data_IF_172153958401
#
_entry.id   IF_172153958401
#
_cell.length_a   1.000
_cell.length_b   1.000
_cell.length_c   1.000
_cell.angle_alpha   90.00
_cell.angle_beta   90.00
_cell.angle_gamma   90.00
#
_symmetry.space_group_name_H-M   'P 1'
#
loop_
_entity.id
_entity.type
_entity.pdbx_description
1 polymer ?
#
# COMPACT_ATOMS: atom_id res chain seq x y z
N UNK A 1 -1.92 20.65 7.36
CA UNK A 1 -0.40 20.25 8.01
C UNK A 1 -0.33 19.86 9.24
N UNK A 2 -0.71 18.78 10.07
CA UNK A 2 0.31 18.30 10.53
C UNK A 2 -0.71 16.63 10.81
N UNK A 3 -0.16 15.71 10.12
CA UNK A 3 -0.57 14.33 10.75
C UNK A 3 -1.43 14.39 12.01
N UNK A 4 -2.13 14.21 12.48
CA UNK A 4 -3.02 13.91 13.39
C UNK A 4 -3.01 12.35 14.39
N UNK A 5 -1.51 12.23 14.53
CA UNK A 5 -0.90 10.88 14.49
C UNK A 5 -1.66 10.55 16.37
N UNK A 6 -2.78 11.17 16.73
CA UNK A 6 -3.85 10.57 17.56
C UNK A 6 -4.77 9.62 16.77
N UNK A 7 -5.08 9.91 15.88
CA UNK A 7 -6.03 9.67 14.86
C UNK A 7 -5.77 8.16 14.30
N UNK A 8 -4.75 8.43 13.90
CA UNK A 8 -3.60 6.74 13.02
C UNK A 8 -3.56 6.13 14.42
N UNK A 9 -3.21 6.41 15.79
CA UNK A 9 -2.93 5.43 17.14
C UNK A 9 -4.32 5.17 17.60
N UNK A 10 -5.44 6.03 17.16
CA UNK A 10 -6.77 5.02 17.14
C UNK A 10 -7.41 4.40 16.21
N UNK A 11 -7.18 4.18 15.30
CA UNK A 11 -7.33 3.60 14.39
C UNK A 11 -5.96 2.87 13.83
N UNK A 12 -5.09 1.89 14.39
CA UNK A 12 -3.79 1.65 14.13
C UNK A 12 -4.19 0.28 13.61
N UNK A 13 -5.51 -0.18 14.03
CA UNK A 13 -6.09 -1.79 13.42
C UNK A 13 -6.22 -2.05 12.31
N UNK A 14 -7.10 -0.70 11.57
CA UNK A 14 -7.42 -0.30 10.35
C UNK A 14 -6.57 -0.56 9.70
N UNK A 15 -5.36 0.62 10.38
CA UNK A 15 -4.46 1.22 9.07
C UNK A 15 -3.69 -0.19 8.72
N UNK A 16 -2.76 -1.06 9.92
CA UNK A 16 -2.29 -2.14 9.79
C UNK A 16 -2.92 -3.15 8.87
N UNK A 17 -4.28 -3.38 9.07
CA UNK A 17 -4.66 -3.99 8.28
C UNK A 17 -5.09 -3.63 6.97
N UNK A 18 -4.99 -2.76 6.20
CA UNK A 18 -4.89 -2.03 4.90
C UNK A 18 -3.80 -2.20 4.83
N UNK A 19 -2.88 -2.03 5.36
CA UNK A 19 -1.32 -2.23 4.79
C UNK A 19 -0.86 -3.87 5.07
N UNK A 20 -1.54 -4.51 5.70
CA UNK A 20 -1.28 -6.08 5.42
C UNK A 20 -2.22 -6.50 4.06
N UNK A 21 -2.95 -6.54 4.36
CA UNK A 21 -4.47 -6.82 3.07
C UNK A 21 -3.50 -6.29 1.42
N UNK A 22 -3.05 -5.30 1.42
CA UNK A 22 -2.46 -4.50 -0.15
C UNK A 22 -1.52 -5.37 -0.23
N UNK A 23 0.05 -5.66 0.88
CA UNK A 23 1.20 -6.70 0.50
C UNK A 23 1.02 -8.39 0.29
N UNK A 24 -0.53 -8.41 1.37
CA UNK A 24 -1.00 -9.58 0.89
C UNK A 24 -1.81 -9.92 -0.62
N UNK A 25 -2.25 -8.92 -1.25
CA UNK A 25 -2.98 -8.98 -2.36
C UNK A 25 -1.58 -9.31 -3.63
N UNK A 26 -1.11 -8.16 -3.02
CA UNK A 26 0.21 -7.71 -4.51
C UNK A 26 0.90 -8.91 -4.25
N UNK A 27 1.25 -9.46 -3.29
CA UNK A 27 1.97 -10.73 -3.45
C UNK A 27 1.55 -11.77 -3.77
N UNK A 28 0.29 -12.37 -3.73
CA UNK A 28 -0.41 -12.97 -4.34
C UNK A 28 -0.52 -12.92 -5.57
N UNK A 29 -1.00 -11.99 -6.65
CA UNK A 29 -1.28 -11.32 -7.79
C UNK A 29 0.33 -11.54 -8.34
N UNK A 30 1.29 -10.89 -8.25
CA UNK A 30 2.80 -10.75 -8.48
C UNK A 30 2.81 -12.43 -8.41
N UNK A 31 3.37 -13.06 -7.80
CA UNK A 31 3.44 -14.38 -7.15
C UNK A 31 2.90 -15.25 -8.52
N UNK A 32 1.54 -15.29 -8.76
CA UNK A 32 0.73 -15.84 -9.36
C UNK A 32 1.11 -15.87 -11.45
N UNK A 33 1.77 -14.36 -11.42
CA UNK A 33 1.94 -13.98 -12.75
C UNK A 33 3.03 -14.54 -12.77
N UNK A 34 4.18 -14.13 -11.96
CA UNK A 34 5.75 -14.68 -12.36
C UNK A 34 5.69 -16.46 -12.49
N UNK A 35 4.45 -17.29 -11.47
CA UNK A 35 4.80 -18.32 -11.75
C UNK A 35 4.11 -18.63 -13.22
N UNK A 36 3.06 -18.40 -13.60
CA UNK A 36 2.20 -18.18 -14.69
C UNK A 36 3.24 -18.58 -16.26
N UNK A 37 4.67 -17.37 -15.89
CA UNK A 37 5.95 -17.50 -16.52
C UNK A 37 7.34 -18.74 -16.71
N UNK A 38 6.44 -19.29 -16.04
CA UNK A 38 7.70 -21.00 -15.54
C UNK A 38 8.81 -20.96 -14.37
N UNK A 39 8.51 -19.54 -13.63
CA UNK A 39 9.61 -19.64 -12.60
C UNK A 39 9.05 -20.30 -11.45
N UNK A 40 10.56 -21.03 -10.59
CA UNK A 40 10.37 -21.77 -9.74
C UNK A 40 9.45 -21.38 -8.57
N UNK A 41 8.86 -21.70 -7.70
CA UNK A 41 7.97 -21.13 -6.58
C UNK A 41 8.68 -20.10 -5.48
N UNK A 42 9.98 -20.57 -5.27
CA UNK A 42 10.88 -19.60 -4.25
C UNK A 42 10.66 -18.61 -5.04
N UNK A 43 11.24 -18.17 -6.34
CA UNK A 43 11.32 -17.19 -7.48
C UNK A 43 10.22 -16.54 -7.63
N UNK A 44 9.32 -17.01 -7.49
CA UNK A 44 8.28 -16.43 -8.05
C UNK A 44 7.63 -15.51 -6.32
N UNK A 45 7.82 -16.34 -5.21
CA UNK A 45 7.50 -15.87 -4.27
C UNK A 45 8.29 -14.37 -3.53
N UNK A 46 9.56 -14.77 -3.93
CA UNK A 46 10.53 -13.67 -3.54
C UNK A 46 10.04 -12.49 -4.28
N UNK A 47 10.28 -12.96 -5.36
CA UNK A 47 9.58 -11.41 -6.59
C UNK A 47 8.15 -11.06 -6.28
N UNK A 48 7.33 -11.64 -5.61
CA UNK A 48 6.10 -11.53 -4.86
C UNK A 48 6.08 -10.83 -3.72
N UNK A 49 7.17 -10.95 -2.92
CA UNK A 49 7.24 -9.87 -1.74
C UNK A 49 8.21 -8.91 -2.45
N UNK A 50 9.29 -8.85 -3.07
CA UNK A 50 9.99 -7.89 -3.28
C UNK A 50 8.69 -6.71 -3.98
N UNK A 51 8.06 -6.96 -4.31
CA UNK A 51 7.56 -5.70 -5.37
C UNK A 51 6.17 -5.45 -4.41
N UNK A 52 6.00 -6.09 -3.45
CA UNK A 52 4.39 -5.72 -2.76
C UNK A 52 4.39 -4.40 -2.36
N UNK A 53 5.76 -3.87 -1.63
CA UNK A 53 6.13 -2.09 -1.56
C UNK A 53 4.78 -1.65 -2.40
N UNK A 54 4.36 -0.09 -2.07
CA UNK A 54 3.84 0.90 -2.61
C UNK A 54 4.86 1.97 -3.17
N UNK A 55 4.60 2.20 -4.13
CA UNK A 55 5.96 3.06 -4.52
C UNK A 55 5.64 4.37 -4.37
N UNK A 56 6.64 5.32 -5.09
CA UNK A 56 6.57 6.86 -4.99
C UNK A 56 5.15 7.49 -5.97
N UNK A 57 4.75 6.55 -6.57
CA UNK A 57 3.64 7.36 -8.02
C UNK A 57 2.59 7.08 -7.05
N UNK A 58 2.59 6.39 -6.40
CA UNK A 58 0.94 6.24 -5.60
C UNK A 58 0.71 7.68 -4.27
N UNK A 59 1.99 8.93 -4.01
CA UNK A 59 1.74 9.85 -3.50
C UNK A 59 1.20 10.82 -4.48
N UNK A 60 1.72 10.57 -5.52
CA UNK A 60 1.48 11.45 -6.73
C UNK A 60 -0.14 11.80 -6.84
N UNK A 61 -0.46 10.58 -7.32
CA UNK A 61 -1.59 9.87 -7.45
C UNK A 61 -2.68 10.62 -6.28
N UNK A 62 -2.36 10.10 -5.18
CA UNK A 62 -3.17 10.54 -3.58
C UNK A 62 -2.98 12.07 -3.40
N UNK A 63 -1.85 12.55 -4.07
CA UNK A 63 -1.38 14.54 -3.64
C UNK A 63 -2.79 14.75 -5.09
N UNK A 64 -2.82 14.23 -6.41
CA UNK A 64 -3.68 14.79 -6.89
C UNK A 64 -5.03 14.60 -6.90
N UNK A 65 -5.80 13.31 -6.30
CA UNK A 65 -7.14 13.45 -5.89
C UNK A 65 -7.48 14.27 -5.13
N UNK A 66 -6.58 14.49 -4.12
CA UNK A 66 -6.84 15.42 -2.82
C UNK A 66 -6.57 16.76 -2.78
N UNK A 67 -6.15 16.94 -4.18
CA UNK A 67 -6.01 18.83 -4.86
C UNK A 67 -7.42 18.71 -5.66
N UNK A 68 -8.09 17.71 -6.14
CA UNK A 68 -9.07 17.68 -6.59
C UNK A 68 -11.11 17.26 -6.02
N UNK A 69 -10.20 17.70 -4.68
CA UNK A 69 -11.24 17.72 -3.32
C UNK A 69 -11.76 16.08 -3.42
N UNK A 70 -11.72 15.02 -3.99
CA UNK A 70 -12.44 13.84 -4.48
C UNK A 70 -11.51 13.06 -2.92
N UNK A 71 -11.09 13.41 -2.43
CA UNK A 71 -10.47 12.51 -0.91
C UNK A 71 -10.91 12.76 -0.13
N UNK A 72 -11.55 12.74 1.29
CA UNK A 72 -11.66 13.35 2.39
C UNK A 72 -10.39 13.69 3.07
N UNK A 73 -9.21 14.32 4.14
CA UNK A 73 -8.72 14.68 4.53
C UNK A 73 -8.17 13.58 5.34
N UNK A 74 -8.92 12.79 6.08
CA UNK A 74 -8.90 11.23 6.76
C UNK A 74 -9.00 10.19 6.18
N UNK A 75 -9.05 10.52 4.45
CA UNK A 75 -8.69 9.31 3.77
C UNK A 75 -7.25 9.72 3.37
N UNK A 76 -7.11 10.67 2.83
CA UNK A 76 -5.90 11.23 2.61
C UNK A 76 -5.10 10.77 3.10
N UNK A 77 -4.84 11.01 4.96
CA UNK A 77 -3.62 10.86 5.72
C UNK A 77 -3.76 9.01 5.92
N UNK A 78 -5.07 8.31 6.14
CA UNK A 78 -4.55 6.84 6.14
C UNK A 78 -4.15 6.44 4.67
N UNK A 79 -4.11 7.06 3.66
CA UNK A 79 -3.87 6.43 2.56
C UNK A 79 -2.29 6.85 2.64
N UNK A 80 -2.15 7.88 3.07
CA UNK A 80 -0.28 8.44 2.42
C UNK A 80 0.35 8.04 3.77
N UNK A 81 -0.09 7.40 4.93
CA UNK A 81 0.56 6.88 5.80
C UNK A 81 0.16 5.39 5.55
N UNK A 82 -0.33 4.64 4.63
CA UNK A 82 0.15 3.39 4.01
C UNK A 82 1.25 3.13 2.92
N UNK A 83 0.72 4.01 2.50
CA UNK A 83 2.12 4.28 1.16
C UNK A 83 3.08 4.45 2.13
N UNK A 84 3.39 5.07 3.17
CA UNK A 84 4.53 6.16 3.62
C UNK A 84 5.43 4.78 4.26
N UNK A 85 4.62 3.89 5.40
CA UNK A 85 5.23 2.36 5.69
C UNK A 85 5.55 1.51 4.84
N UNK A 86 4.77 1.32 3.79
CA UNK A 86 4.96 0.48 2.66
C UNK A 86 6.22 0.45 1.60
N UNK A 87 6.82 1.51 1.32
CA UNK A 87 7.85 1.77 0.82
C UNK A 87 9.36 1.91 1.81
#
# INVERSE_FOLDING_TARGET
MLIHVQFLWNHVDIFLASVILVIIIKTIIITMVVKGFGYNNKTSFLVGISLAQIGEFAFVLLSRASNLHLVEGKLYLLLLGTTALSL
#
